data_IF_305957673753
#
_entry.id   IF_305957673753
#
_cell.length_a   1.000
_cell.length_b   1.000
_cell.length_c   1.000
_cell.angle_alpha   90.00
_cell.angle_beta   90.00
_cell.angle_gamma   90.00
#
_symmetry.space_group_name_H-M   'P 1'
#
loop_
_entity.id
_entity.type
_entity.pdbx_description
1 polymer ?
#
# COMPACT_ATOMS: atom_id res chain seq x y z
N UNK A 1 -2.10 20.58 8.24
CA UNK A 1 -1.75 19.60 6.77
C UNK A 1 -2.19 18.55 7.78
N UNK A 2 -2.42 17.42 6.79
CA UNK A 2 -2.27 16.28 6.13
C UNK A 2 -2.33 15.89 4.94
N UNK A 3 -0.81 15.04 4.82
CA UNK A 3 -0.21 14.62 3.35
C UNK A 3 -0.28 13.26 3.05
N UNK A 4 -1.05 13.08 2.14
CA UNK A 4 -1.05 11.38 1.89
C UNK A 4 0.63 11.08 1.32
N UNK A 5 1.40 10.88 1.86
CA UNK A 5 2.37 10.44 1.96
C UNK A 5 2.90 8.39 1.20
N UNK A 6 3.68 8.21 1.34
CA UNK A 6 3.85 6.54 0.51
C UNK A 6 5.07 5.95 1.43
N UNK A 7 5.24 4.43 1.37
CA UNK A 7 6.16 3.45 2.39
C UNK A 7 7.11 3.90 1.02
N UNK A 8 6.83 4.14 -0.14
CA UNK A 8 7.94 4.60 -1.22
C UNK A 8 9.21 5.61 -0.91
N UNK A 9 8.90 6.27 0.27
CA UNK A 9 9.92 7.25 0.67
C UNK A 9 11.29 6.58 1.49
N UNK A 10 11.27 5.16 1.47
CA UNK A 10 12.22 4.60 2.30
C UNK A 10 13.34 4.01 1.15
N UNK A 11 12.75 3.73 -0.16
CA UNK A 11 13.47 3.35 -1.49
C UNK A 11 13.33 2.16 -0.67
N UNK A 12 15.06 1.12 -0.79
CA UNK A 12 15.13 0.42 -0.22
C UNK A 12 15.73 0.05 1.39
N UNK A 13 14.59 -0.32 2.60
CA UNK A 13 14.95 0.08 4.03
C UNK A 13 16.29 -1.02 4.22
N UNK A 14 16.92 -0.65 5.18
CA UNK A 14 17.84 -2.05 5.41
C UNK A 14 17.71 -2.61 6.24
N UNK A 15 16.03 -2.62 6.80
CA UNK A 15 15.35 -3.24 7.86
C UNK A 15 14.05 -3.50 7.93
N UNK A 16 13.42 -4.40 7.94
CA UNK A 16 11.56 -5.00 8.04
C UNK A 16 11.52 -5.66 8.91
N UNK A 17 10.44 -4.84 9.56
CA UNK A 17 9.34 -4.02 9.42
C UNK A 17 10.44 -2.76 9.28
N UNK A 18 9.69 -1.51 8.07
CA UNK A 18 10.74 -0.57 8.44
C UNK A 18 9.98 0.55 9.47
N UNK A 19 10.43 1.79 10.32
CA UNK A 19 10.14 2.46 11.14
C UNK A 19 9.89 3.89 10.77
N UNK A 20 9.26 5.23 11.48
CA UNK A 20 9.18 5.79 10.86
C UNK A 20 10.33 7.12 11.11
N UNK A 21 11.69 6.14 11.67
CA UNK A 21 12.96 7.11 11.43
C UNK A 21 13.69 6.41 11.07
N UNK A 22 13.53 5.37 10.32
CA UNK A 22 14.51 5.19 9.19
C UNK A 22 14.42 6.16 8.25
N UNK A 23 15.87 6.71 7.55
CA UNK A 23 16.23 7.47 6.85
C UNK A 23 15.93 6.96 5.80
N UNK A 24 15.04 8.38 4.62
CA UNK A 24 15.07 8.24 3.09
C UNK A 24 16.26 7.47 2.73
N UNK A 25 16.02 6.41 1.52
CA UNK A 25 16.89 6.02 0.67
C UNK A 25 17.17 6.52 -0.87
N UNK A 26 17.77 6.61 -1.60
CA UNK A 26 17.76 6.69 -3.00
C UNK A 26 16.19 6.04 -3.53
N UNK A 27 15.12 6.86 -4.00
CA UNK A 27 13.99 6.29 -4.42
C UNK A 27 14.03 5.44 -5.48
N UNK A 28 13.35 4.62 -5.46
CA UNK A 28 13.13 3.58 -6.80
C UNK A 28 12.31 3.84 -7.83
N UNK A 29 11.57 4.97 -7.52
CA UNK A 29 11.00 5.26 -9.14
C UNK A 29 10.52 7.26 -8.40
N UNK A 30 10.37 7.59 -9.72
CA UNK A 30 10.59 8.81 -10.02
C UNK A 30 8.59 9.66 -8.89
N UNK A 31 7.58 8.52 -8.93
CA UNK A 31 6.75 8.36 -7.72
C UNK A 31 7.38 8.62 -6.15
N UNK A 32 8.10 7.68 -5.54
CA UNK A 32 8.90 7.80 -4.65
C UNK A 32 9.55 9.33 -4.33
N UNK A 33 10.46 9.61 -5.19
CA UNK A 33 11.45 10.76 -5.50
C UNK A 33 10.27 11.64 -4.98
N UNK A 34 9.40 12.14 -5.58
CA UNK A 34 8.28 12.82 -5.37
C UNK A 34 7.61 13.22 -4.21
N UNK A 35 7.26 11.84 -3.42
CA UNK A 35 7.02 11.91 -2.14
C UNK A 35 8.26 12.24 -1.27
N UNK A 36 9.40 11.75 -1.11
CA UNK A 36 10.61 12.42 -0.85
C UNK A 36 10.36 14.38 -0.86
N UNK A 37 10.21 14.92 -1.84
CA UNK A 37 10.50 15.83 -1.92
C UNK A 37 9.27 16.89 -1.34
N UNK A 38 7.87 16.04 -1.49
CA UNK A 38 6.58 16.78 -0.32
C UNK A 38 7.06 16.81 0.84
N UNK A 39 7.86 15.84 1.37
CA UNK A 39 7.95 15.53 2.86
C UNK A 39 9.16 16.43 3.29
N UNK A 40 9.66 16.46 2.49
CA UNK A 40 11.48 17.70 2.72
C UNK A 40 10.30 19.27 3.05
N UNK A 41 9.56 19.66 2.07
CA UNK A 41 9.37 21.03 2.16
C UNK A 41 7.98 20.95 3.13
N UNK A 42 7.02 20.38 3.54
CA UNK A 42 6.35 20.31 5.05
C UNK A 42 7.30 19.94 6.16
N UNK A 43 8.24 19.61 6.04
CA UNK A 43 9.26 19.63 7.29
C UNK A 43 9.92 20.69 6.95
N UNK A 44 10.39 21.39 6.49
CA UNK A 44 10.75 22.75 6.06
C UNK A 44 9.76 23.84 6.23
N UNK A 45 8.23 23.70 5.97
CA UNK A 45 7.36 24.83 6.53
C UNK A 45 7.06 24.84 7.92
N UNK A 46 6.28 25.97 7.95
CA UNK A 46 5.63 26.42 9.48
C UNK A 46 4.21 25.60 9.70
N UNK A 47 3.62 24.84 8.70
CA UNK A 47 2.62 24.21 9.37
C UNK A 47 2.74 23.13 10.36
N UNK A 48 1.50 23.16 11.32
CA UNK A 48 1.54 21.63 11.56
C UNK A 48 0.58 20.73 10.67
N UNK A 49 1.46 19.32 10.74
CA UNK A 49 1.23 18.65 9.61
C UNK A 49 1.43 16.98 10.41
N UNK A 50 0.56 16.46 9.40
CA UNK A 50 1.16 14.87 9.85
C UNK A 50 1.37 14.31 8.34
N UNK A 51 2.36 13.53 8.14
CA UNK A 51 2.53 12.88 7.12
C UNK A 51 2.11 11.25 6.95
N UNK A 52 1.45 11.11 6.55
CA UNK A 52 0.74 9.42 6.14
C UNK A 52 1.40 8.46 5.45
N UNK A 53 2.20 7.36 5.54
CA UNK A 53 2.92 7.12 4.65
C UNK A 53 2.21 5.76 4.74
N UNK A 54 1.32 5.38 3.58
CA UNK A 54 0.88 4.02 2.89
C UNK A 54 1.51 3.07 2.64
N UNK A 55 1.20 1.69 3.39
CA UNK A 55 1.38 0.70 2.48
C UNK A 55 0.50 0.52 1.02
N UNK A 56 0.60 -0.70 1.11
CA UNK A 56 -0.66 -0.73 0.21
C UNK A 56 -2.04 -0.55 0.27
N UNK A 57 -2.78 0.20 -0.35
CA UNK A 57 -4.45 0.02 0.09
C UNK A 57 -4.99 -0.81 -0.47
N UNK A 58 -5.99 -1.97 0.22
CA UNK A 58 -7.14 -3.07 -0.10
C UNK A 58 -8.75 -2.51 -0.16
N UNK A 59 -8.91 -3.66 -1.08
CA UNK A 59 -10.63 -3.49 -0.53
C UNK A 59 -11.16 -2.29 -0.96
N UNK A 60 -12.72 -2.43 -0.27
CA UNK A 60 -13.87 -0.93 -1.07
C UNK A 60 -14.71 -0.65 0.25
N UNK A 61 -14.75 0.19 -0.20
CA UNK A 61 -16.24 0.35 1.27
C UNK A 61 -17.47 -0.65 1.24
N UNK A 62 -17.72 -1.10 2.72
CA UNK A 62 -18.76 -2.32 2.92
C UNK A 62 -19.84 -2.44 1.74
N UNK A 63 -20.74 -1.32 2.21
CA UNK A 63 -21.72 -0.59 0.69
C UNK A 63 -21.87 -1.74 -0.51
N UNK A 64 -20.31 -1.42 -0.90
CA UNK A 64 -20.44 -1.72 -2.16
C UNK A 64 -20.63 -1.35 -3.17
N UNK A 65 -20.57 0.38 -2.77
CA UNK A 65 -20.84 1.49 -3.89
C UNK A 65 -19.51 2.32 -3.87
N UNK A 66 -18.75 1.94 -3.49
CA UNK A 66 -17.38 2.87 -3.48
C UNK A 66 -15.71 1.71 -3.66
N UNK A 67 -15.41 1.73 -4.52
CA UNK A 67 -14.33 0.87 -4.94
C UNK A 67 -13.11 1.46 -5.90
N UNK A 68 -12.06 0.60 -6.18
CA UNK A 68 -10.74 1.28 -7.20
C UNK A 68 -11.71 0.94 -8.56
N UNK A 69 -11.65 2.15 -9.11
CA UNK A 69 -12.12 2.47 -10.62
C UNK A 69 -11.02 2.88 -11.38
N UNK A 70 -9.35 2.83 -10.93
CA UNK A 70 -8.23 3.23 -11.63
C UNK A 70 -9.00 2.93 -13.36
N UNK A 71 -8.37 3.66 -14.00
CA UNK A 71 -9.48 3.81 -15.53
C UNK A 71 -8.46 2.49 -16.38
N UNK A 72 -9.17 2.65 -17.26
CA UNK A 72 -8.11 2.01 -18.23
C UNK A 72 -7.46 0.46 -17.97
N UNK A 73 -6.61 0.08 -17.01
CA UNK A 73 -5.67 -1.04 -16.69
C UNK A 73 -5.38 -1.25 -15.18
N UNK A 74 -6.19 -2.13 -14.27
CA UNK A 74 -5.72 -2.39 -13.55
C UNK A 74 -4.74 -3.02 -13.19
N UNK A 75 -3.61 -2.20 -12.26
CA UNK A 75 -2.12 -2.62 -11.94
C UNK A 75 -1.84 -2.93 -10.56
N UNK A 76 -2.96 -2.76 -9.86
CA UNK A 76 -2.95 -3.27 -8.85
C UNK A 76 -3.22 -5.02 -8.11
N UNK A 77 -2.91 -5.97 -7.23
CA UNK A 77 -2.83 -7.32 -7.14
C UNK A 77 -4.25 -7.42 -6.70
N UNK A 78 -4.93 -6.85 -5.68
CA UNK A 78 -6.35 -7.32 -5.43
C UNK A 78 -7.33 -7.22 -6.79
N UNK A 79 -7.64 -5.83 -7.58
CA UNK A 79 -8.37 -5.62 -8.58
C UNK A 79 -8.04 -6.45 -9.09
N UNK A 80 -6.81 -7.26 -9.84
CA UNK A 80 -6.51 -7.97 -10.92
C UNK A 80 -7.28 -9.49 -10.66
N UNK A 81 -7.11 -9.38 -9.38
CA UNK A 81 -7.55 -10.72 -9.12
C UNK A 81 -9.12 -11.06 -8.69
N UNK A 82 -9.65 -9.97 -8.52
CA UNK A 82 -11.38 -9.57 -8.85
C UNK A 82 -11.70 -9.93 -10.17
N UNK A 83 -11.00 -9.33 -11.23
CA UNK A 83 -11.02 -9.33 -12.45
C UNK A 83 -11.15 -10.81 -13.16
N UNK A 84 -10.26 -11.62 -12.55
CA UNK A 84 -9.63 -13.08 -12.93
C UNK A 84 -11.41 -13.28 -12.12
N UNK A 85 -11.67 -13.35 -11.33
CA UNK A 85 -12.14 -14.13 -10.35
C UNK A 85 -14.39 -13.91 -10.68
N UNK A 86 -13.93 -12.50 -11.40
CA UNK A 86 -15.18 -12.20 -12.09
C UNK A 86 -15.26 -12.57 -13.98
N UNK A 87 -14.30 -13.42 -14.42
CA UNK A 87 -13.93 -13.86 -16.10
C UNK A 87 -13.65 -12.83 -16.80
N UNK A 88 -13.85 -11.56 -15.73
CA UNK A 88 -13.13 -10.28 -17.07
C UNK A 88 -11.74 -10.57 -17.91
N UNK A 89 -10.95 -10.89 -17.26
CA UNK A 89 -9.92 -11.91 -18.17
C UNK A 89 -9.34 -13.08 -17.19
N UNK A 90 -8.85 -13.97 -18.30
CA UNK A 90 -8.56 -15.10 -17.84
C UNK A 90 -8.04 -15.74 -17.47
N UNK A 91 -6.62 -15.04 -17.09
CA UNK A 91 -5.52 -14.91 -16.15
C UNK A 91 -4.76 -14.18 -15.24
N UNK A 92 -4.19 -14.19 -13.80
CA UNK A 92 -3.45 -13.94 -12.86
C UNK A 92 -1.76 -13.51 -13.52
N UNK A 93 -1.21 -12.75 -14.17
CA UNK A 93 0.29 -12.95 -14.42
C UNK A 93 1.08 -12.19 -12.81
N UNK A 94 1.55 -13.60 -12.32
CA UNK A 94 2.37 -13.12 -11.50
C UNK A 94 3.71 -12.82 -11.59
N UNK A 95 4.59 -11.90 -11.72
CA UNK A 95 5.83 -11.69 -11.93
C UNK A 95 7.05 -11.82 -11.03
N UNK A 96 7.71 -12.58 -11.18
CA UNK A 96 8.38 -13.45 -9.90
C UNK A 96 8.34 -14.18 -9.56
N UNK A 97 9.21 -15.55 -9.21
CA UNK A 97 9.15 -16.26 -8.11
C UNK A 97 10.19 -17.15 -7.81
N UNK A 98 11.18 -16.19 -7.70
CA UNK A 98 12.53 -15.99 -7.88
C UNK A 98 13.23 -15.17 -6.39
N UNK A 99 12.01 -14.54 -5.24
CA UNK A 99 12.13 -13.35 -4.94
C UNK A 99 13.04 -14.24 -3.23
N UNK A 100 13.57 -13.75 -2.84
CA UNK A 100 13.99 -14.25 -1.20
C UNK A 100 13.24 -13.79 -0.35
N UNK A 101 12.34 -14.71 -0.39
CA UNK A 101 10.35 -14.73 0.03
C UNK A 101 10.55 -16.19 0.65
N UNK A 102 9.34 -16.50 1.63
CA UNK A 102 8.83 -17.51 2.01
C UNK A 102 8.51 -18.25 1.24
N UNK A 103 7.90 -17.87 -0.20
CA UNK A 103 7.22 -18.19 -1.37
C UNK A 103 7.93 -18.07 -2.75
N UNK A 104 8.77 -17.48 -2.80
CA UNK A 104 9.39 -16.71 -4.04
C UNK A 104 8.91 -15.46 -4.60
N UNK A 105 7.82 -14.91 -4.38
CA UNK A 105 6.55 -14.13 -4.41
C UNK A 105 6.90 -12.81 -3.56
N UNK A 106 6.47 -11.96 -4.05
CA UNK A 106 6.67 -10.70 -3.82
C UNK A 106 6.15 -10.29 -2.39
N UNK A 107 6.07 -9.72 -1.20
CA UNK A 107 6.05 -9.33 -0.12
C UNK A 107 5.65 -8.17 0.29
N UNK A 108 4.27 -7.63 0.41
CA UNK A 108 3.86 -6.44 0.84
C UNK A 108 2.86 -5.97 2.36
N UNK A 109 2.94 -5.17 2.99
CA UNK A 109 1.91 -5.03 3.97
C UNK A 109 0.42 -4.02 3.30
N UNK A 110 -0.38 -5.11 3.71
CA UNK A 110 -1.82 -4.46 2.97
C UNK A 110 -2.39 -3.93 4.32
N UNK A 111 -3.07 -2.70 3.60
CA UNK A 111 -4.02 -1.96 4.67
C UNK A 111 -5.47 -1.62 4.29
N UNK A 112 -6.52 -1.89 5.17
CA UNK A 112 -8.14 -1.97 4.10
C UNK A 112 -8.19 -0.21 4.19
N UNK A 113 -8.84 -0.14 2.99
CA UNK A 113 -9.42 1.46 2.64
C UNK A 113 -10.09 2.42 3.22
N UNK A 114 -10.98 1.23 4.59
CA UNK A 114 -11.65 2.36 5.46
C UNK A 114 -11.12 2.40 6.74
N UNK A 115 -10.23 1.41 7.16
CA UNK A 115 -8.94 1.88 8.36
C UNK A 115 -8.07 3.15 8.17
N UNK A 116 -7.63 3.11 6.59
CA UNK A 116 -7.06 4.02 6.04
C UNK A 116 -7.67 5.41 6.12
N UNK A 117 -8.60 5.37 6.41
CA UNK A 117 -10.17 7.05 5.96
C UNK A 117 -10.08 7.05 7.61
N UNK A 118 -10.14 6.12 8.38
CA UNK A 118 -10.60 6.05 9.84
C UNK A 118 -8.88 7.04 9.96
N UNK A 119 -7.60 6.49 9.73
CA UNK A 119 -6.18 7.35 10.19
C UNK A 119 -6.33 8.48 9.64
N UNK A 120 -6.71 8.99 8.46
CA UNK A 120 -6.91 10.36 8.01
C UNK A 120 -7.61 11.33 9.35
N UNK A 121 -8.93 10.76 9.54
CA UNK A 121 -9.60 11.06 10.60
C UNK A 121 -8.83 11.05 11.99
N UNK A 122 -8.53 10.38 12.36
CA UNK A 122 -7.32 10.31 13.40
C UNK A 122 -6.27 11.66 13.51
N UNK A 123 -5.42 11.11 12.35
CA UNK A 123 -4.64 12.62 12.26
C UNK A 123 -5.06 13.86 11.90
N UNK A 124 -5.83 14.06 11.59
CA UNK A 124 -6.53 15.78 11.63
C UNK A 124 -6.59 15.87 13.07
N UNK A 125 -7.55 14.97 13.99
CA UNK A 125 -7.52 14.62 15.27
C UNK A 125 -6.15 15.42 16.13
N UNK A 126 -5.67 14.55 15.83
CA UNK A 126 -4.00 14.46 16.49
C UNK A 126 -3.35 15.78 16.01
N UNK A 127 -3.51 16.43 14.84
CA UNK A 127 -2.54 17.28 14.47
C UNK A 127 -3.31 19.01 14.70
N UNK A 128 -3.91 18.45 15.26
CA UNK A 128 -5.23 19.82 15.95
C UNK A 128 -5.12 20.09 17.24
N UNK A 129 -4.63 18.96 18.31
CA UNK A 129 -4.84 18.66 19.25
C UNK A 129 -3.08 18.73 19.65
N UNK A 130 -2.12 18.50 18.91
CA UNK A 130 -0.87 18.62 19.53
C UNK A 130 -0.06 19.76 18.98
N UNK A 131 -1.20 20.18 17.61
CA UNK A 131 0.21 21.44 16.89
C UNK A 131 1.52 21.28 16.44
N UNK A 132 1.50 20.10 16.19
CA UNK A 132 3.35 19.73 15.63
C UNK A 132 3.08 18.98 14.47
N UNK A 133 4.79 18.76 14.03
CA UNK A 133 4.75 18.12 13.02
C UNK A 133 5.05 16.66 13.13
N UNK A 134 4.18 15.65 12.64
CA UNK A 134 4.37 14.33 12.77
C UNK A 134 4.28 12.92 11.50
N UNK A 135 5.03 11.94 11.87
CA UNK A 135 5.12 10.71 10.33
C UNK A 135 4.29 9.68 11.07
N UNK A 136 3.70 9.62 10.15
CA UNK A 136 2.84 7.46 10.63
C UNK A 136 2.92 6.90 9.62
N UNK A 137 3.90 5.56 10.09
CA UNK A 137 3.29 4.60 9.03
C UNK A 137 1.99 4.00 9.25
N UNK A 138 1.21 3.74 7.99
CA UNK A 138 0.05 3.52 7.63
C UNK A 138 -0.46 2.06 6.95
N UNK A 139 0.17 0.99 8.01
CA UNK A 139 0.36 -0.48 7.48
C UNK A 139 -0.24 -1.33 8.84
N UNK A 140 -0.63 -3.06 8.46
CA UNK A 140 -0.31 -3.38 9.38
C UNK A 140 0.51 -4.47 10.05
N UNK A 141 1.89 -3.99 9.71
CA UNK A 141 3.54 -4.30 10.29
C UNK A 141 2.96 -6.20 9.74
N UNK A 142 2.80 -6.26 9.10
CA UNK A 142 2.59 -7.38 8.78
C UNK A 142 2.57 -8.10 7.04
N UNK A 143 3.17 -8.49 6.19
CA UNK A 143 3.33 -8.52 4.79
C UNK A 143 2.62 -9.49 5.07
N UNK A 144 1.89 -9.85 3.33
CA UNK A 144 1.48 -11.04 3.05
C UNK A 144 2.05 -11.00 1.57
N UNK A 145 2.79 -12.75 0.94
CA UNK A 145 2.98 -12.72 -0.18
C UNK A 145 2.07 -12.69 -1.29
N UNK A 146 2.19 -12.31 -2.40
CA UNK A 146 1.40 -12.43 -3.55
C UNK A 146 0.44 -13.96 -3.63
N UNK A 147 1.53 -14.67 -3.56
CA UNK A 147 0.96 -15.96 -3.43
C UNK A 147 0.03 -16.39 -2.19
N UNK A 148 0.20 -15.55 -0.63
CA UNK A 148 -0.60 -15.71 -0.09
C UNK A 148 -2.28 -14.55 -0.19
N UNK A 149 -1.82 -13.85 -0.59
CA UNK A 149 -2.69 -13.05 -0.50
C UNK A 149 -4.03 -13.67 -1.59
N UNK A 150 -3.57 -14.58 -2.71
CA UNK A 150 -4.36 -15.21 -3.38
C UNK A 150 -5.09 -16.62 -3.28
N UNK A 151 -4.32 -17.13 -2.21
CA UNK A 151 -4.60 -17.66 -1.51
C UNK A 151 -6.02 -17.53 -0.65
N UNK A 152 -6.07 -16.64 0.49
CA UNK A 152 -6.84 -16.12 1.21
C UNK A 152 -7.97 -15.60 0.16
N UNK A 153 -7.71 -15.01 -0.74
CA UNK A 153 -8.53 -14.88 -2.03
C UNK A 153 -9.93 -15.64 -2.41
N UNK A 154 -9.09 -17.15 -2.60
CA UNK A 154 -9.88 -18.09 -2.81
C UNK A 154 -10.23 -18.52 -2.24
N UNK A 155 -9.89 -19.29 -0.40
CA UNK A 155 -10.08 -19.60 0.23
C UNK A 155 -11.62 -18.88 1.03
N UNK A 156 -11.40 -17.55 0.84
CA UNK A 156 -12.49 -16.67 1.37
C UNK A 156 -14.22 -16.27 0.51
N UNK A 157 -13.65 -16.32 -1.08
CA UNK A 157 -14.55 -16.51 -1.86
C UNK A 157 -15.00 -18.11 -2.51
N UNK A 158 -14.28 -19.13 -1.77
CA UNK A 158 -14.44 -20.25 -2.42
C UNK A 158 -14.42 -20.71 -3.98
N UNK A 159 -13.68 -20.14 -4.28
CA UNK A 159 -13.14 -19.61 -6.34
C UNK A 159 -11.87 -20.31 -6.41
N UNK A 160 -11.67 -20.35 -7.38
CA UNK A 160 -10.13 -20.59 -8.05
C UNK A 160 -9.55 -19.17 -8.81
N UNK A 161 -8.55 -18.79 -8.46
CA UNK A 161 -7.60 -18.14 -9.34
C UNK A 161 -7.00 -18.44 -10.50
N UNK A 162 -7.06 -18.27 -11.54
CA UNK A 162 -6.24 -18.98 -12.38
C UNK A 162 -5.10 -18.04 -12.84
N UNK A 163 -3.86 -18.96 -12.21
CA UNK A 163 -2.53 -17.89 -11.87
C UNK A 163 -1.71 -18.42 -12.89
N UNK A 164 -0.47 -17.61 -13.45
CA UNK A 164 0.35 -18.03 -14.54
C UNK A 164 2.07 -16.82 -14.18
N UNK A 165 3.05 -17.43 -13.69
CA UNK A 165 4.53 -16.94 -13.32
C UNK A 165 4.72 -16.31 -14.64
N UNK A 166 5.09 -14.80 -14.40
CA UNK A 166 5.78 -14.48 -15.66
C UNK A 166 7.05 -14.51 -14.94
N UNK A 167 8.08 -13.63 -15.90
CA UNK A 167 9.64 -13.37 -15.64
C UNK A 167 9.38 -12.62 -14.25
#
# INVERSE_FOLDING_TARGET
>A
LIFSSSCTVYGSPDSLPVDENAPFKKAESPYGETKQLCEKIIKESTLFSVCLRYFNPIGSHNSGLIGDRSADKQVNLVPKICEVASEKIEKLIINGNDYNTRDGTCVRDYIHIEDLALAHINALEYCIKNKSKSIFNIGTGQGLSVAETIRIFEESNNIKVNVEYGP
#
